data_IF_123898313571
#
_entry.id   IF_123898313571
#
_cell.length_a   1.000
_cell.length_b   1.000
_cell.length_c   1.000
_cell.angle_alpha   90.00
_cell.angle_beta   90.00
_cell.angle_gamma   90.00
#
_symmetry.space_group_name_H-M   'P 1'
#
loop_
_entity.id
_entity.type
_entity.pdbx_description
1 polymer ?
#
# COMPACT_ATOMS: atom_id res chain seq x y z
N UNK A 1 -23.86 20.26 -3.76
CA UNK A 1 -23.60 19.72 -5.36
C UNK A 1 -23.21 18.55 -5.14
N UNK A 2 -23.78 17.42 -5.83
CA UNK A 2 -23.83 16.41 -5.12
C UNK A 2 -22.13 15.74 -6.46
N UNK A 3 -20.97 15.07 -5.59
CA UNK A 3 -19.64 14.96 -6.08
C UNK A 3 -20.15 14.23 -7.26
N UNK A 4 -20.09 14.63 -8.42
CA UNK A 4 -20.28 14.03 -9.78
C UNK A 4 -19.16 12.54 -10.04
N UNK A 5 -18.50 12.11 -9.00
CA UNK A 5 -17.48 11.27 -9.16
C UNK A 5 -17.34 10.86 -7.36
N UNK A 6 -16.85 9.89 -7.40
CA UNK A 6 -16.70 8.89 -6.36
C UNK A 6 -15.12 9.34 -5.34
N UNK A 7 -14.29 9.62 -6.47
CA UNK A 7 -12.93 10.40 -5.97
C UNK A 7 -12.90 11.63 -6.00
N UNK A 8 -12.24 12.56 -5.42
CA UNK A 8 -11.85 13.57 -5.53
C UNK A 8 -10.44 14.25 -4.61
N UNK A 9 -9.77 14.84 -5.93
CA UNK A 9 -8.13 15.94 -5.34
C UNK A 9 -8.88 16.80 -3.82
N UNK A 10 -8.64 16.77 -2.64
CA UNK A 10 -8.66 17.35 -2.02
C UNK A 10 -7.76 18.53 -1.34
N UNK A 11 -7.20 19.53 -0.70
CA UNK A 11 -6.51 19.89 -0.12
C UNK A 11 -6.27 19.37 1.11
N UNK A 12 -5.03 19.20 2.00
CA UNK A 12 -5.11 18.66 3.09
C UNK A 12 -4.97 20.10 4.17
N UNK A 13 -5.21 20.83 3.57
CA UNK A 13 -5.37 22.20 5.05
C UNK A 13 -7.09 22.29 4.66
N UNK A 14 -7.96 22.10 3.72
CA UNK A 14 -9.36 22.06 3.65
C UNK A 14 -9.74 21.08 4.27
N UNK A 15 -9.21 19.44 4.02
CA UNK A 15 -9.47 18.43 5.52
C UNK A 15 -9.44 18.51 7.09
N UNK A 16 -7.87 19.11 7.28
CA UNK A 16 -7.83 19.32 8.57
C UNK A 16 -8.88 20.69 8.96
N UNK A 17 -9.11 21.94 8.29
CA UNK A 17 -10.02 22.49 8.88
C UNK A 17 -11.20 21.44 9.09
N UNK A 18 -12.04 20.96 8.18
CA UNK A 18 -13.32 20.10 7.75
C UNK A 18 -13.33 19.85 9.23
N UNK A 19 -11.52 18.68 9.66
CA UNK A 19 -12.43 17.51 10.75
C UNK A 19 -11.57 18.60 12.14
N UNK A 20 -11.31 19.59 12.34
CA UNK A 20 -10.59 20.18 13.14
C UNK A 20 -9.27 19.07 14.29
N UNK A 21 -9.48 19.43 15.36
CA UNK A 21 -8.10 18.56 15.90
C UNK A 21 -8.44 17.04 16.30
N UNK A 22 -9.89 16.77 15.32
CA UNK A 22 -9.96 15.36 15.22
C UNK A 22 -10.66 14.65 16.30
N UNK A 23 -10.47 15.08 17.52
CA UNK A 23 -11.31 14.99 18.47
C UNK A 23 -12.82 15.27 18.47
N UNK A 24 -12.97 16.48 17.69
CA UNK A 24 -14.51 16.56 17.43
C UNK A 24 -15.08 15.38 16.19
N UNK A 25 -14.57 15.08 15.63
CA UNK A 25 -15.01 13.47 14.70
C UNK A 25 -15.63 12.48 15.70
N UNK A 26 -17.01 12.23 16.07
CA UNK A 26 -17.28 11.44 16.34
C UNK A 26 -16.58 10.09 16.26
N UNK A 27 -16.29 9.30 17.23
CA UNK A 27 -15.92 7.57 16.86
C UNK A 27 -17.11 7.02 16.32
N UNK A 28 -17.27 6.98 14.79
CA UNK A 28 -18.67 6.66 14.01
C UNK A 28 -18.01 4.99 14.33
N UNK A 29 -19.24 4.17 14.70
CA UNK A 29 -19.29 2.86 13.80
C UNK A 29 -19.47 2.92 12.47
N UNK A 30 -18.28 2.41 11.80
CA UNK A 30 -18.01 2.48 10.31
C UNK A 30 -19.54 2.62 9.48
N UNK A 31 -20.24 2.12 9.88
CA UNK A 31 -21.61 2.47 9.25
C UNK A 31 -22.14 3.37 8.91
N UNK A 32 -21.48 4.55 9.36
CA UNK A 32 -22.55 5.96 9.14
C UNK A 32 -21.80 6.53 8.39
N UNK A 33 -22.25 7.25 7.04
CA UNK A 33 -21.76 7.91 6.34
C UNK A 33 -21.71 9.49 6.87
N UNK A 34 -20.35 9.96 7.05
CA UNK A 34 -20.32 11.51 7.51
C UNK A 34 -20.03 12.59 6.49
N UNK A 35 -20.52 13.42 5.94
CA UNK A 35 -20.21 14.48 4.77
C UNK A 35 -18.95 15.30 5.40
N UNK A 36 -17.94 15.65 4.85
CA UNK A 36 -16.99 16.71 4.99
C UNK A 36 -17.31 17.99 3.81
N UNK A 37 -17.34 19.28 4.38
CA UNK A 37 -17.15 19.69 3.45
C UNK A 37 -15.25 20.44 3.59
N UNK A 38 -14.88 19.76 2.11
CA UNK A 38 -13.27 20.28 1.93
C UNK A 38 -13.51 21.16 0.88
N UNK A 39 -14.54 21.73 0.58
CA UNK A 39 -14.26 22.87 -0.59
C UNK A 39 -14.59 22.19 -2.17
N UNK A 40 -13.75 22.98 -2.78
CA UNK A 40 -13.70 22.91 -4.19
C UNK A 40 -12.89 21.78 -4.76
N UNK A 41 -13.11 20.48 -5.48
CA UNK A 41 -12.13 20.04 -6.09
C UNK A 41 -10.45 20.86 -6.83
N UNK A 42 -9.44 19.98 -5.97
CA UNK A 42 -8.31 20.13 -6.66
C UNK A 42 -7.36 19.35 -7.23
N UNK A 43 -8.16 19.18 -8.35
CA UNK A 43 -7.78 18.19 -9.71
C UNK A 43 -6.26 19.11 -10.37
N UNK A 44 -6.40 20.65 -10.46
CA UNK A 44 -5.23 20.94 -10.93
C UNK A 44 -4.53 21.70 -10.68
N UNK A 45 -4.41 21.00 -9.05
CA UNK A 45 -2.90 20.86 -8.16
C UNK A 45 -2.22 19.44 -8.27
N UNK A 46 -2.83 18.68 -9.10
CA UNK A 46 -2.55 17.66 -8.95
C UNK A 46 -1.22 17.42 -9.91
N UNK A 47 0.15 17.19 -9.78
CA UNK A 47 0.83 16.67 -10.98
C UNK A 47 0.95 15.72 -11.85
N UNK A 48 0.79 15.69 -13.02
CA UNK A 48 0.10 15.23 -14.38
C UNK A 48 -1.37 14.63 -14.58
N UNK A 49 -1.26 13.51 -14.90
CA UNK A 49 -2.70 12.76 -15.12
C UNK A 49 -3.03 12.61 -13.91
N UNK A 50 -4.62 12.40 -13.24
CA UNK A 50 -4.94 12.12 -11.89
C UNK A 50 -5.09 10.47 -12.75
N UNK A 51 -5.46 9.51 -10.91
CA UNK A 51 -5.70 8.35 -11.20
C UNK A 51 -7.12 8.45 -11.39
N UNK A 52 -7.37 7.31 -12.69
CA UNK A 52 -8.83 7.57 -13.49
C UNK A 52 -9.77 6.38 -12.14
N UNK A 53 -11.07 7.09 -12.46
CA UNK A 53 -11.97 7.40 -11.19
C UNK A 53 -12.79 5.85 -11.21
N UNK A 54 -12.09 5.19 -11.84
CA UNK A 54 -13.34 4.01 -11.82
C UNK A 54 -12.46 2.35 -12.60
N UNK A 55 -13.32 1.45 -12.97
CA UNK A 55 -12.43 0.71 -14.07
C UNK A 55 -11.23 0.03 -13.17
N UNK A 56 -11.03 -0.17 -11.83
CA UNK A 56 -10.48 -0.49 -11.59
C UNK A 56 -10.27 -2.58 -11.30
N UNK A 57 -9.19 -3.29 -11.94
CA UNK A 57 -9.13 -4.41 -11.41
C UNK A 57 -8.45 -4.85 -10.08
N UNK A 58 -9.21 -5.95 -8.87
CA UNK A 58 -8.72 -6.18 -8.27
C UNK A 58 -7.41 -7.50 -8.67
N UNK A 59 -6.28 -7.38 -7.67
CA UNK A 59 -5.26 -8.29 -8.58
C UNK A 59 -5.13 -9.33 -7.35
N UNK A 60 -4.52 -8.63 -6.19
CA UNK A 60 -4.54 -9.30 -5.04
C UNK A 60 -5.11 -8.58 -3.37
N UNK A 61 -5.27 -9.92 -2.41
CA UNK A 61 -5.42 -8.89 -1.13
C UNK A 61 -4.09 -9.26 -0.20
N UNK A 62 -3.37 -8.32 -0.04
CA UNK A 62 -2.12 -8.63 0.92
C UNK A 62 -2.12 -8.52 2.50
N UNK A 63 -1.65 -9.16 3.32
CA UNK A 63 -1.81 -9.02 4.44
C UNK A 63 -1.08 -7.93 5.12
N UNK A 64 -1.73 -6.62 6.20
CA UNK A 64 -1.27 -5.39 6.21
C UNK A 64 -0.14 -5.65 7.24
N UNK A 65 0.00 -6.49 7.88
CA UNK A 65 1.54 -7.21 8.89
C UNK A 65 2.55 -7.47 7.70
N UNK A 66 2.30 -8.19 7.02
CA UNK A 66 3.52 -8.57 5.55
C UNK A 66 4.10 -7.35 5.31
N UNK A 67 3.44 -6.15 4.80
CA UNK A 67 3.77 -4.66 4.39
C UNK A 67 4.67 -3.83 5.67
N UNK A 68 4.27 -3.75 6.86
CA UNK A 68 5.04 -3.53 7.73
C UNK A 68 6.30 -4.69 8.35
N UNK A 69 5.94 -5.49 8.03
CA UNK A 69 7.39 -6.65 8.22
C UNK A 69 8.46 -5.73 6.75
N UNK A 70 8.08 -5.30 5.65
CA UNK A 70 9.10 -4.91 4.73
C UNK A 70 9.37 -3.61 5.36
N UNK A 71 8.46 -2.93 5.65
CA UNK A 71 9.12 -1.13 6.14
C UNK A 71 10.13 -1.30 7.11
N UNK A 72 9.55 -2.48 8.52
CA UNK A 72 10.71 -2.54 9.08
C UNK A 72 12.47 -2.94 8.97
N UNK A 73 12.31 -3.91 8.17
CA UNK A 73 13.49 -4.62 7.52
C UNK A 73 14.01 -3.65 6.46
N UNK A 74 13.62 -3.04 5.75
CA UNK A 74 13.63 -1.84 5.13
C UNK A 74 14.59 -0.45 5.77
N UNK A 75 13.91 -0.09 7.50
CA UNK A 75 14.10 0.90 7.98
C UNK A 75 16.00 -0.20 8.17
N UNK A 76 15.71 -1.19 9.13
CA UNK A 76 16.81 -1.29 9.39
C UNK A 76 18.36 -1.74 8.79
N UNK A 77 17.74 -1.98 7.40
CA UNK A 77 18.84 -1.93 6.37
C UNK A 77 19.59 -0.56 5.99
N UNK A 78 18.21 0.47 6.14
CA UNK A 78 19.31 1.84 6.00
C UNK A 78 19.79 2.66 7.32
N UNK A 79 19.47 1.72 7.91
CA UNK A 79 20.28 2.31 9.86
C UNK A 79 21.28 1.78 8.95
N UNK A 80 21.99 0.51 9.09
CA UNK A 80 23.26 -0.25 8.70
C UNK A 80 23.68 0.45 7.13
N UNK A 81 23.09 0.65 6.93
CA UNK A 81 23.97 1.16 5.02
C UNK A 81 24.06 2.54 4.30
N UNK A 82 23.06 3.45 5.18
CA UNK A 82 22.44 4.65 4.86
C UNK A 82 22.78 6.09 5.88
N UNK A 83 23.42 5.75 6.88
CA UNK A 83 23.68 6.51 7.74
C UNK A 83 22.85 7.82 8.23
N UNK A 84 23.24 8.85 9.03
CA UNK A 84 22.23 9.75 8.89
C UNK A 84 21.23 10.55 8.00
N UNK A 85 22.01 10.11 6.87
CA UNK A 85 21.19 10.68 5.30
C UNK A 85 19.83 10.46 5.28
N UNK A 86 19.05 9.17 6.24
CA UNK A 86 17.86 9.17 5.81
C UNK A 86 17.72 7.70 4.28
N UNK A 87 16.64 7.13 4.51
CA UNK A 87 16.52 6.29 3.42
C UNK A 87 17.08 6.37 2.11
N UNK A 88 17.93 5.72 1.46
CA UNK A 88 18.40 6.36 0.07
C UNK A 88 17.36 5.69 -0.72
N UNK A 89 17.62 6.82 -2.11
CA UNK A 89 16.17 6.84 -3.07
C UNK A 89 16.20 5.50 -3.87
N UNK A 90 17.48 4.94 -4.21
CA UNK A 90 17.65 3.55 -4.35
C UNK A 90 16.36 2.53 -4.29
N UNK A 91 16.67 2.74 -2.40
CA UNK A 91 15.74 1.70 -1.63
C UNK A 91 14.61 1.96 -1.50
N UNK A 92 13.93 3.02 -2.18
CA UNK A 92 12.35 3.06 -2.14
C UNK A 92 11.78 2.84 -3.54
N UNK A 93 12.91 3.68 -4.41
CA UNK A 93 12.52 2.83 -6.06
C UNK A 93 12.84 0.93 -6.36
N UNK A 94 12.97 0.41 -5.04
CA UNK A 94 13.28 -1.30 -5.23
C UNK A 94 12.03 -1.93 -5.02
N UNK A 95 11.79 -2.18 -6.29
CA UNK A 95 10.40 -3.21 -6.04
C UNK A 95 10.73 -4.78 -5.90
N UNK A 96 9.89 -4.79 -3.78
CA UNK A 96 9.98 -5.57 -2.95
C UNK A 96 8.75 -6.55 -2.99
N UNK A 97 7.78 -6.20 -4.01
CA UNK A 97 7.13 -7.28 -3.57
C UNK A 97 6.27 -7.43 -5.10
N UNK A 98 6.49 -8.80 -5.37
CA UNK A 98 6.08 -8.93 -6.93
C UNK A 98 4.25 -9.99 -6.18
N UNK A 99 3.30 -8.90 -6.53
CA UNK A 99 1.72 -9.71 -6.49
C UNK A 99 1.32 -10.31 -7.85
N UNK A 100 0.85 -11.57 -7.79
CA UNK A 100 0.17 -12.19 -8.62
C UNK A 100 -1.26 -12.06 -8.32
N UNK A 101 -1.97 -12.40 -9.59
CA UNK A 101 -3.58 -12.32 -9.24
C UNK A 101 -3.89 -13.85 -8.60
N UNK A 102 -4.39 -12.96 -6.89
CA UNK A 102 -4.76 -14.21 -5.95
C UNK A 102 -5.92 -15.86 -7.08
N UNK A 103 -5.73 -16.75 -6.73
CA UNK A 103 -6.76 -17.44 -6.89
C UNK A 103 -7.63 -17.61 -5.97
N UNK A 104 -8.81 -16.99 -5.74
CA UNK A 104 -9.57 -16.01 -4.96
C UNK A 104 -9.91 -17.22 -3.66
N UNK A 105 -8.43 -17.31 -2.43
CA UNK A 105 -9.12 -17.88 -1.27
C UNK A 105 -10.41 -17.68 -0.43
N UNK A 106 -11.24 -18.89 -0.74
CA UNK A 106 -12.43 -18.86 -0.34
C UNK A 106 -12.21 -20.14 0.94
N UNK A 107 -11.97 -19.73 1.94
CA UNK A 107 -11.86 -20.77 3.12
C UNK A 107 -12.02 -19.89 4.68
N UNK A 108 -12.83 -19.92 4.99
CA UNK A 108 -13.06 -19.62 6.44
C UNK A 108 -13.46 -20.85 7.14
N UNK A 109 -13.10 -20.59 8.82
CA UNK A 109 -13.17 -21.48 9.69
C UNK A 109 -12.49 -23.28 9.76
N UNK A 110 -11.80 -22.98 11.10
CA UNK A 110 -10.61 -23.88 11.54
C UNK A 110 -10.53 -23.95 12.87
N UNK A 111 -11.35 -23.80 14.05
CA UNK A 111 -10.65 -23.36 15.40
C UNK A 111 -10.09 -25.26 15.73
N UNK A 112 -8.99 -25.01 16.65
CA UNK A 112 -8.20 -26.00 17.03
C UNK A 112 -6.83 -26.21 17.74
N UNK A 113 -6.78 -26.21 18.92
CA UNK A 113 -6.56 -25.70 19.79
C UNK A 113 -4.79 -27.20 20.17
N UNK A 114 -3.65 -27.10 19.92
CA UNK A 114 -2.95 -27.95 21.11
C UNK A 114 -1.51 -27.74 20.76
N UNK A 115 -0.84 -27.46 22.08
CA UNK A 115 0.51 -27.09 22.39
C UNK A 115 1.73 -28.44 22.26
N UNK A 116 3.04 -27.79 21.39
CA UNK A 116 3.78 -28.75 21.38
C UNK A 116 5.11 -28.10 21.12
N UNK A 117 6.35 -28.74 22.53
CA UNK A 117 7.21 -28.01 22.44
C UNK A 117 8.39 -29.00 21.69
N UNK A 118 10.17 -27.83 21.67
CA UNK A 118 11.08 -28.82 21.72
C UNK A 118 12.01 -28.69 20.13
N UNK A 119 13.28 -28.18 20.01
CA UNK A 119 13.75 -28.77 18.62
C UNK A 119 14.77 -27.29 18.23
N UNK A 120 16.11 -27.68 18.93
CA UNK A 120 16.95 -26.71 18.60
C UNK A 120 18.05 -27.28 17.28
N UNK A 121 18.39 -26.09 16.60
CA UNK A 121 19.29 -27.10 15.06
C UNK A 121 19.74 -25.46 14.61
N UNK A 122 21.10 -25.45 14.44
CA UNK A 122 21.92 -24.77 13.41
C UNK A 122 21.84 -25.70 11.97
N UNK A 123 22.01 -25.08 10.66
CA UNK A 123 23.06 -24.00 10.29
C UNK A 123 22.97 -23.98 8.77
N UNK A 124 24.24 -22.95 8.10
CA UNK A 124 24.01 -22.58 6.78
C UNK A 124 23.40 -22.86 5.95
N UNK A 125 23.30 -21.20 4.94
CA UNK A 125 23.83 -21.35 3.54
C UNK A 125 23.23 -21.42 2.62
N UNK A 126 22.95 -20.93 1.63
CA UNK A 126 23.31 -20.49 0.40
C UNK A 126 22.62 -19.06 -0.45
N UNK A 127 23.33 -18.29 -1.00
CA UNK A 127 22.40 -17.54 -1.38
C UNK A 127 21.68 -17.79 -2.86
N UNK A 128 20.44 -17.57 -3.10
CA UNK A 128 19.55 -17.73 -4.16
C UNK A 128 19.74 -16.30 -5.32
N UNK A 129 20.34 -16.65 -5.86
CA UNK A 129 20.95 -15.34 -7.46
C UNK A 129 19.54 -15.43 -7.80
N UNK A 130 18.57 -14.73 -7.73
CA UNK A 130 17.23 -14.51 -8.76
C UNK A 130 17.85 -14.38 -10.05
N UNK A 131 17.83 -15.19 -10.92
CA UNK A 131 18.05 -14.78 -12.58
C UNK A 131 16.40 -14.27 -13.01
N UNK A 132 16.76 -13.49 -13.87
CA UNK A 132 16.16 -12.70 -14.53
C UNK A 132 15.61 -13.66 -15.68
N UNK A 133 14.46 -13.75 -15.49
CA UNK A 133 13.47 -14.89 -16.49
C UNK A 133 12.38 -14.00 -17.22
N UNK A 134 12.36 -13.33 -18.21
CA UNK A 134 11.60 -12.96 -18.98
C UNK A 134 10.16 -13.93 -19.41
N UNK A 135 9.46 -13.74 -18.75
CA UNK A 135 7.91 -14.75 -18.59
C UNK A 135 7.29 -14.13 -19.04
N UNK A 136 6.53 -13.94 -20.13
CA UNK A 136 5.15 -13.54 -20.25
C UNK A 136 4.02 -13.98 -19.61
N UNK A 137 3.95 -13.24 -18.17
CA UNK A 137 3.06 -13.38 -17.06
C UNK A 137 2.16 -12.02 -16.89
N UNK A 138 1.66 -11.74 -17.81
CA UNK A 138 0.64 -10.46 -17.91
C UNK A 138 0.29 -9.48 -17.45
N UNK A 139 0.06 -10.39 -15.86
CA UNK A 139 -1.42 -9.95 -14.68
C UNK A 139 -0.40 -10.03 -13.36
N UNK A 140 0.80 -9.93 -13.02
CA UNK A 140 2.16 -9.73 -11.58
C UNK A 140 2.31 -8.08 -11.73
N UNK A 141 2.42 -7.45 -10.57
CA UNK A 141 2.40 -6.68 -10.39
C UNK A 141 3.44 -6.17 -9.19
N UNK A 142 4.35 -5.45 -9.51
CA UNK A 142 5.32 -4.87 -8.74
C UNK A 142 5.56 -3.48 -8.23
N UNK A 143 5.13 -3.75 -6.71
CA UNK A 143 5.43 -2.80 -5.47
C UNK A 143 6.27 -2.30 -5.60
N UNK A 144 6.82 -0.73 -5.28
CA UNK A 144 8.20 -0.40 -4.61
C UNK A 144 8.03 -0.12 -3.27
N UNK A 145 9.20 0.02 -2.45
CA UNK A 145 9.18 -0.05 -1.35
C UNK A 145 8.49 1.65 -1.28
N UNK A 146 8.11 2.59 -2.18
CA UNK A 146 8.45 4.08 -1.94
C UNK A 146 6.84 3.86 -1.93
N UNK A 147 5.98 2.74 -2.29
CA UNK A 147 4.44 2.70 -2.26
C UNK A 147 4.24 1.97 -0.59
N UNK A 148 4.76 1.13 -0.08
CA UNK A 148 4.70 0.38 0.78
C UNK A 148 4.92 1.21 2.39
N UNK A 149 6.30 2.54 2.33
CA UNK A 149 6.77 3.34 2.69
C UNK A 149 5.36 4.77 3.38
N UNK A 150 4.73 4.83 1.90
CA UNK A 150 4.25 6.10 1.38
C UNK A 150 2.26 5.33 2.31
N UNK A 151 1.90 4.14 2.61
CA UNK A 151 0.80 3.41 3.00
C UNK A 151 1.21 3.11 4.37
N UNK A 152 2.30 2.89 4.88
CA UNK A 152 2.78 2.86 6.56
C UNK A 152 3.40 4.10 6.95
N UNK A 153 3.77 5.04 6.55
CA UNK A 153 3.92 6.54 7.59
C UNK A 153 2.91 7.45 7.23
N UNK A 154 2.21 7.11 5.68
CA UNK A 154 0.85 8.02 6.24
C UNK A 154 -0.34 7.63 6.89
N UNK A 155 -0.12 6.50 7.47
CA UNK A 155 -1.08 5.67 8.84
C UNK A 155 -2.20 5.02 8.20
N UNK A 156 -2.23 4.47 6.51
CA UNK A 156 -3.09 3.68 5.56
C UNK A 156 -3.20 2.66 6.31
N UNK A 157 -2.33 2.06 6.84
CA UNK A 157 -3.01 1.31 7.50
C UNK A 157 -2.45 1.22 9.08
N UNK A 158 -3.10 0.60 10.17
CA UNK A 158 -2.66 0.65 11.82
C UNK A 158 -0.95 0.03 11.97
N UNK A 159 -0.61 0.75 13.00
CA UNK A 159 1.16 0.51 13.77
C UNK A 159 0.84 -0.53 13.89
N UNK A 160 -0.03 -1.73 14.59
CA UNK A 160 -0.28 -2.67 14.96
C UNK A 160 -1.94 -3.46 14.42
N UNK A 161 -1.14 -3.75 12.88
CA UNK A 161 -2.44 -4.55 12.12
C UNK A 161 -2.68 -5.83 12.34
N UNK A 162 -4.30 -6.16 13.05
CA UNK A 162 -4.78 -7.58 13.25
C UNK A 162 -3.86 -8.47 12.23
N UNK A 163 -3.72 -9.92 12.08
CA UNK A 163 -3.24 -10.47 11.50
C UNK A 163 -3.77 -10.35 9.78
N UNK A 164 -5.48 -10.52 9.98
CA UNK A 164 -5.98 -10.58 8.87
C UNK A 164 -6.78 -9.09 8.10
N UNK A 165 -5.92 -7.73 8.87
CA UNK A 165 -6.14 -7.02 8.10
C UNK A 165 -5.98 -6.84 6.55
N UNK A 166 -6.55 -6.57 5.76
CA UNK A 166 -6.60 -6.29 4.23
C UNK A 166 -5.97 -4.96 3.87
N UNK A 167 -5.15 -5.69 3.15
CA UNK A 167 -4.53 -4.72 1.81
C UNK A 167 -5.02 -5.05 0.63
N UNK A 168 -5.98 -4.25 -0.59
CA UNK A 168 -6.15 -4.26 -1.51
C UNK A 168 -5.39 -4.10 -2.41
N UNK A 169 -5.05 -4.81 -3.45
CA UNK A 169 -4.31 -4.39 -4.58
C UNK A 169 -4.86 -4.05 -5.77
N UNK A 170 -4.91 -3.30 -6.50
CA UNK A 170 -5.61 -3.08 -7.54
C UNK A 170 -4.73 -2.28 -9.28
N UNK A 171 -5.13 -2.72 -10.00
CA UNK A 171 -4.51 -2.30 -11.82
C UNK A 171 -5.70 -1.58 -12.79
N UNK A 172 -5.24 -0.68 -12.84
CA UNK A 172 -5.62 -0.26 -14.39
C UNK A 172 -4.61 0.24 -15.07
N UNK A 173 -4.54 -0.25 -16.40
CA UNK A 173 -3.37 0.09 -17.48
C UNK A 173 -1.80 0.37 -16.58
N UNK A 174 -1.51 1.39 -16.82
CA UNK A 174 -0.04 1.90 -15.79
C UNK A 174 -0.33 1.93 -14.88
N UNK A 175 -1.62 2.47 -14.09
CA UNK A 175 -1.68 2.61 -12.64
C UNK A 175 -1.98 1.37 -11.69
N UNK A 176 -1.31 1.58 -10.51
CA UNK A 176 -1.74 0.57 -9.31
C UNK A 176 -2.24 1.07 -8.18
N UNK A 177 -3.13 0.61 -7.82
CA UNK A 177 -3.66 1.97 -6.27
C UNK A 177 -3.67 0.34 -5.18
N UNK A 178 -2.96 0.61 -4.29
CA UNK A 178 -2.82 -0.11 -2.89
C UNK A 178 -4.41 0.70 -1.55
N UNK A 179 -4.88 0.09 -1.52
CA UNK A 179 -6.31 0.42 -0.47
C UNK A 179 -5.90 -0.16 0.88
N UNK A 180 -5.34 0.56 1.78
CA UNK A 180 -5.67 0.45 3.41
C UNK A 180 -6.69 0.79 3.87
N UNK A 181 -6.89 0.25 4.89
CA UNK A 181 -8.09 0.32 5.84
C UNK A 181 -8.13 2.31 6.06
N UNK A 182 -7.48 3.23 6.21
CA UNK A 182 -7.24 4.38 6.29
C UNK A 182 -7.53 5.68 5.06
N UNK A 183 -7.26 4.51 3.90
CA UNK A 183 -6.72 5.74 2.63
C UNK A 183 -6.02 4.91 1.82
N UNK A 184 -5.52 5.26 0.36
CA UNK A 184 -5.28 4.30 -0.72
C UNK A 184 -3.78 5.26 -1.29
N UNK A 185 -2.84 4.88 -1.56
CA UNK A 185 -1.88 5.24 -2.41
C UNK A 185 -2.07 4.66 -3.95
N UNK A 186 -1.68 5.59 -4.62
CA UNK A 186 -1.75 5.66 -6.14
C UNK A 186 -0.27 5.92 -6.55
N UNK A 187 0.11 5.04 -8.13
CA UNK A 187 1.34 4.71 -8.43
C UNK A 187 1.37 4.69 -9.65
N UNK A 188 1.91 5.27 -10.61
CA UNK A 188 1.79 5.26 -11.91
C UNK A 188 3.32 4.92 -12.74
N UNK A 189 3.47 3.84 -13.09
CA UNK A 189 4.52 3.37 -13.92
C UNK A 189 4.73 4.28 -15.36
N UNK A 190 6.07 5.28 -14.94
CA UNK A 190 6.61 6.46 -15.39
C UNK A 190 5.97 6.69 -16.59
N UNK A 191 5.93 7.58 -17.23
CA UNK A 191 5.41 7.94 -18.87
C UNK A 191 6.92 7.37 -18.97
N UNK A 192 7.10 6.32 -19.71
CA UNK A 192 8.58 6.51 -20.73
C UNK A 192 8.82 7.03 -21.11
N UNK A 193 10.27 7.49 -20.66
CA UNK A 193 11.26 9.02 -21.56
C UNK A 193 11.35 7.89 -22.62
N UNK A 194 10.88 8.30 -23.77
CA UNK A 194 11.31 8.07 -25.01
C UNK A 194 12.69 8.05 -24.94
N UNK A 195 13.68 7.21 -25.65
CA UNK A 195 14.87 6.99 -25.48
C UNK A 195 14.84 8.09 -26.64
N UNK A 196 15.97 9.48 -26.26
CA UNK A 196 16.51 10.45 -27.21
C UNK A 196 17.10 9.69 -27.88
#
# INVERSE_FOLDING_TARGET
>A
MSPARADMVVRADAVVAATGDGSAVPATDSAVPMTLDCGGGADASWPGSLPLDDGWSLVNIVPAAALRGLERSARSVATEESGPMGLPTSLLDQKVLRVSPGNGGDEGEGAGESAGSGGSGAESGTGGAVAGGSGAGGDSLEITMREVFALCAMGFIPAEPSDDEPVRVARRGRWRRMDGRFGSVYASDGLGVLPI
#
